data_IF_788676887225
#
_entry.id   IF_788676887225
#
_cell.length_a   1.000
_cell.length_b   1.000
_cell.length_c   1.000
_cell.angle_alpha   90.00
_cell.angle_beta   90.00
_cell.angle_gamma   90.00
#
_symmetry.space_group_name_H-M   'P 1'
#
loop_
_entity.id
_entity.type
_entity.pdbx_description
1 polymer ?
#
# COMPACT_ATOMS: atom_id res chain seq x y z
N UNK A 1 -2.57 -5.05 7.82
CA UNK A 1 -1.99 -5.17 6.11
C UNK A 1 -2.48 -3.66 5.84
N UNK A 2 -1.50 -2.88 5.45
CA UNK A 2 -1.54 -1.44 4.81
C UNK A 2 -1.72 -1.38 2.92
N UNK A 3 -2.86 -0.73 2.24
CA UNK A 3 -2.69 -1.13 1.22
C UNK A 3 -2.71 0.33 0.39
N UNK A 4 -2.43 1.08 -0.54
CA UNK A 4 -1.65 1.88 -1.32
C UNK A 4 -2.46 1.79 -2.59
N UNK A 5 -3.18 2.17 -3.19
CA UNK A 5 -4.14 1.74 -4.25
C UNK A 5 -4.11 2.65 -5.31
N UNK A 6 -3.34 2.42 -6.63
CA UNK A 6 -4.12 3.32 -7.44
C UNK A 6 -5.15 2.55 -8.48
N UNK A 7 -6.52 2.83 -8.67
CA UNK A 7 -7.65 2.63 -9.56
C UNK A 7 -8.19 1.64 -10.54
N UNK A 8 -6.93 0.48 -10.74
CA UNK A 8 -7.08 -0.88 -11.56
C UNK A 8 -8.48 -2.08 -10.59
N UNK A 9 -9.48 -1.65 -10.63
CA UNK A 9 -10.51 -1.94 -9.47
C UNK A 9 -10.44 -3.49 -9.33
N UNK A 10 -10.21 -4.24 -10.57
CA UNK A 10 -10.13 -5.37 -10.80
C UNK A 10 -9.51 -6.72 -10.52
N UNK A 11 -8.19 -6.66 -10.46
CA UNK A 11 -7.24 -7.02 -9.71
C UNK A 11 -6.73 -7.16 -8.28
N UNK A 12 -6.95 -5.74 -7.44
CA UNK A 12 -6.98 -5.49 -6.36
C UNK A 12 -7.85 -6.25 -5.51
N UNK A 13 -9.27 -6.44 -5.44
CA UNK A 13 -10.10 -7.00 -5.22
C UNK A 13 -9.86 -8.66 -4.95
N UNK A 14 -9.18 -8.83 -5.83
CA UNK A 14 -8.35 -10.42 -5.75
C UNK A 14 -7.42 -10.75 -4.81
N UNK A 15 -6.60 -9.60 -4.81
CA UNK A 15 -5.35 -9.42 -4.47
C UNK A 15 -5.80 -9.49 -2.81
N UNK A 16 -6.12 -8.54 -2.10
CA UNK A 16 -6.64 -8.27 -0.69
C UNK A 16 -7.15 -9.02 -0.42
N UNK A 17 -8.14 -10.03 -0.66
CA UNK A 17 -9.10 -11.10 -0.28
C UNK A 17 -8.10 -12.49 -0.15
N UNK A 18 -7.37 -12.40 -0.99
CA UNK A 18 -6.05 -13.27 -0.77
C UNK A 18 -5.32 -13.41 0.44
N UNK A 19 -4.97 -12.15 0.41
CA UNK A 19 -4.27 -12.19 1.46
C UNK A 19 -5.35 -11.83 3.02
N UNK A 20 -6.35 -11.31 3.39
CA UNK A 20 -7.09 -11.26 4.61
C UNK A 20 -7.55 -13.16 4.48
N UNK A 21 -7.32 -13.95 3.73
CA UNK A 21 -7.39 -14.91 4.26
C UNK A 21 -6.38 -15.99 5.08
N UNK A 22 -5.19 -15.87 4.95
CA UNK A 22 -3.94 -15.45 5.56
C UNK A 22 -3.62 -15.06 6.43
N UNK A 23 -4.09 -13.69 7.05
CA UNK A 23 -3.77 -12.63 7.17
C UNK A 23 -5.01 -12.35 8.73
N UNK A 24 -4.84 -12.14 9.61
CA UNK A 24 -5.67 -11.36 10.78
C UNK A 24 -5.47 -10.04 10.82
N UNK A 25 -5.23 -9.28 9.82
CA UNK A 25 -4.77 -7.92 9.57
C UNK A 25 -5.93 -6.70 9.25
N UNK A 26 -6.06 -6.21 10.38
CA UNK A 26 -6.86 -4.60 9.79
C UNK A 26 -6.35 -4.27 8.84
N UNK A 27 -6.92 -3.40 7.53
CA UNK A 27 -6.59 -1.97 7.05
C UNK A 27 -6.48 -1.13 8.05
N UNK A 28 -5.13 -0.12 7.87
CA UNK A 28 -4.93 0.66 8.46
C UNK A 28 -5.02 1.78 8.11
N UNK A 29 -5.10 2.07 7.08
CA UNK A 29 -5.34 3.36 5.57
C UNK A 29 -5.03 3.04 4.69
N UNK A 30 -5.26 4.00 3.68
CA UNK A 30 -5.08 3.77 2.51
C UNK A 30 -4.30 5.10 1.51
N UNK A 31 -3.79 5.22 0.34
CA UNK A 31 -2.93 5.94 -0.34
C UNK A 31 -3.45 6.27 -1.75
N UNK A 32 -3.51 7.21 -2.28
CA UNK A 32 -3.66 7.65 -3.72
C UNK A 32 -2.43 7.60 -4.80
N UNK A 33 -1.33 7.92 -4.26
CA UNK A 33 -0.10 8.17 -4.65
C UNK A 33 1.13 7.95 -3.85
N UNK A 34 2.45 7.39 -4.07
CA UNK A 34 3.90 7.03 -3.40
C UNK A 34 4.51 8.57 -2.50
N UNK A 35 3.89 9.12 -2.35
CA UNK A 35 4.55 10.71 -1.43
C UNK A 35 3.27 10.25 -0.01
N UNK A 36 1.66 9.98 -0.47
CA UNK A 36 0.93 9.96 0.67
C UNK A 36 1.21 8.79 1.37
N UNK A 37 1.27 7.66 0.66
CA UNK A 37 1.70 6.18 1.08
C UNK A 37 3.12 6.48 2.26
N UNK A 38 4.36 6.84 1.77
CA UNK A 38 5.18 7.47 2.98
C UNK A 38 5.19 8.28 4.40
N UNK A 39 4.04 9.03 4.30
CA UNK A 39 3.17 9.90 5.07
C UNK A 39 2.63 8.82 6.05
N UNK A 40 1.87 8.07 4.96
CA UNK A 40 1.03 7.12 6.05
C UNK A 40 1.69 6.30 6.79
N UNK A 41 2.53 5.67 6.24
CA UNK A 41 3.52 4.34 6.66
C UNK A 41 4.38 4.85 7.36
N UNK A 42 4.30 6.18 7.99
CA UNK A 42 5.78 6.46 8.79
C UNK A 42 4.34 6.90 9.92
N UNK A 43 3.20 7.15 9.88
CA UNK A 43 2.62 7.33 11.28
C UNK A 43 1.80 5.98 11.69
N UNK A 44 1.68 4.95 10.82
CA UNK A 44 1.02 3.69 10.96
C UNK A 44 2.08 2.74 11.44
N UNK A 45 3.14 2.72 10.72
CA UNK A 45 4.18 2.09 11.15
C UNK A 45 4.06 0.45 10.79
N UNK A 46 3.61 0.03 9.71
CA UNK A 46 2.86 -0.86 9.35
C UNK A 46 3.83 -2.28 8.97
N UNK A 47 3.19 -3.56 9.39
CA UNK A 47 4.03 -4.65 9.73
C UNK A 47 4.30 -4.85 7.89
N UNK A 48 3.28 -5.08 7.52
CA UNK A 48 3.32 -5.30 5.65
C UNK A 48 2.42 -4.11 5.34
N UNK A 49 3.17 -3.82 3.67
CA UNK A 49 2.93 -2.81 2.70
C UNK A 49 2.22 -3.52 1.59
N UNK A 50 0.99 -3.45 1.04
CA UNK A 50 1.13 -3.58 -0.65
C UNK A 50 0.56 -2.15 -1.28
N UNK A 51 1.94 -2.06 -1.79
CA UNK A 51 2.29 -1.22 -2.65
C UNK A 51 2.18 -1.51 -4.29
N UNK A 52 1.21 -0.43 -5.09
CA UNK A 52 1.28 -0.17 -6.97
C UNK A 52 2.86 0.61 -6.67
N UNK A 53 3.41 -0.57 -8.10
CA UNK A 53 4.06 0.30 -8.54
C UNK A 53 4.22 1.01 -9.43
N UNK A 54 2.64 1.54 -9.90
CA UNK A 54 2.33 2.52 -10.81
C UNK A 54 1.52 3.78 -10.15
N UNK A 55 1.74 4.94 -9.58
CA UNK A 55 1.13 5.51 -9.04
C UNK A 55 1.52 6.78 -9.41
N UNK A 56 0.38 7.80 -9.34
CA UNK A 56 0.57 9.10 -9.51
C UNK A 56 2.02 10.11 -8.68
N UNK A 57 1.95 11.15 -9.31
CA UNK A 57 3.19 11.95 -8.19
C UNK A 57 4.58 11.34 -7.97
N UNK A 58 4.46 10.00 -7.07
CA UNK A 58 5.62 9.70 -7.48
C UNK A 58 5.27 7.89 -7.08
N UNK A 59 6.15 6.92 -7.97
CA UNK A 59 5.89 5.87 -8.10
C UNK A 59 6.10 4.78 -6.76
N UNK A 60 5.26 3.96 -6.74
CA UNK A 60 5.31 2.88 -5.66
C UNK A 60 6.97 2.10 -5.15
N UNK A 61 7.73 2.01 -6.46
CA UNK A 61 9.23 1.62 -6.68
C UNK A 61 10.24 3.15 -5.36
N UNK A 62 9.58 4.32 -6.12
CA UNK A 62 10.34 5.04 -5.25
C UNK A 62 10.11 5.32 -3.87
N UNK A 63 8.25 5.54 -3.70
CA UNK A 63 7.96 5.02 -2.22
C UNK A 63 8.40 4.13 -1.45
N UNK A 64 8.50 2.75 -1.81
CA UNK A 64 9.17 1.69 -1.09
C UNK A 64 10.82 2.20 -0.94
N UNK A 65 11.38 2.76 -1.80
CA UNK A 65 13.21 3.05 -1.44
C UNK A 65 12.98 3.90 -0.51
N UNK A 66 12.00 4.89 -0.67
CA UNK A 66 12.11 6.20 0.48
C UNK A 66 11.51 5.56 1.94
N UNK A 67 10.38 4.39 2.32
CA UNK A 67 10.42 3.80 3.51
C UNK A 67 10.95 2.68 4.18
N UNK A 68 11.82 2.70 3.68
CA UNK A 68 13.24 1.72 3.66
C UNK A 68 14.14 2.20 3.72
N UNK A 69 14.50 2.76 3.60
CA UNK A 69 16.09 4.33 4.12
C UNK A 69 15.52 4.59 5.59
#
# INVERSE_FOLDING_TARGET
MFHFLNHSTLLYDSVTAAAEENVSGESIGEASNGKEAIEIANECKPDVILMDVQMPIMSGIEATTAILN
#
